data_IF_356226421948
#
_entry.id   IF_356226421948
#
_cell.length_a   1.000
_cell.length_b   1.000
_cell.length_c   1.000
_cell.angle_alpha   90.00
_cell.angle_beta   90.00
_cell.angle_gamma   90.00
#
_symmetry.space_group_name_H-M   'P 1'
#
loop_
_entity.id
_entity.type
_entity.pdbx_description
1 polymer ?
#
# COMPACT_ATOMS: atom_id res chain seq x y z
N UNK A 1 2.71 24.32 17.10
CA UNK A 1 1.69 22.51 17.19
C UNK A 1 1.49 21.84 17.97
N UNK A 2 -0.01 21.71 18.13
CA UNK A 2 -0.66 21.01 19.68
C UNK A 2 -0.59 19.22 19.44
N UNK A 3 0.10 18.77 20.41
CA UNK A 3 0.28 16.95 20.15
C UNK A 3 -0.99 16.31 20.20
N UNK A 4 -2.13 16.97 20.14
CA UNK A 4 -3.72 16.60 20.58
C UNK A 4 -4.13 15.77 19.63
N UNK A 5 -3.87 16.22 18.16
CA UNK A 5 -4.75 16.17 16.37
C UNK A 5 -3.93 15.35 16.39
N UNK A 6 -2.81 14.17 16.79
CA UNK A 6 -2.70 13.10 15.88
C UNK A 6 -3.42 11.79 16.67
N UNK A 7 -4.06 10.88 15.73
CA UNK A 7 -4.20 9.85 16.39
C UNK A 7 -3.53 8.47 15.12
N UNK A 8 -3.09 7.37 15.93
CA UNK A 8 -3.01 6.04 15.55
C UNK A 8 -3.48 5.55 14.59
N UNK A 9 -3.29 4.91 13.45
CA UNK A 9 -3.97 4.80 12.05
C UNK A 9 -3.75 3.12 12.24
N UNK A 10 -2.53 3.19 12.18
CA UNK A 10 -2.13 1.38 12.07
C UNK A 10 -0.56 1.15 12.52
N UNK A 11 -0.25 -0.08 12.78
CA UNK A 11 1.47 -0.19 12.75
C UNK A 11 2.07 -1.49 12.11
N UNK A 12 0.65 -2.11 11.21
CA UNK A 12 1.06 -3.10 10.36
C UNK A 12 1.23 -3.08 8.67
N UNK A 13 2.00 -2.79 8.04
CA UNK A 13 2.28 -2.99 6.93
C UNK A 13 2.24 -4.37 6.27
N UNK A 14 0.93 -4.36 5.08
CA UNK A 14 1.60 -5.71 4.54
C UNK A 14 1.89 -5.69 3.10
N UNK A 15 1.96 -4.27 2.14
CA UNK A 15 2.42 -4.46 1.17
C UNK A 15 3.60 -2.93 0.93
N UNK A 16 4.86 -3.43 0.75
CA UNK A 16 5.85 -2.11 0.65
C UNK A 16 6.68 -2.05 -0.52
N UNK A 17 6.69 -1.20 -0.94
CA UNK A 17 7.19 -0.57 -2.17
C UNK A 17 8.28 1.03 -1.68
N UNK A 18 8.76 1.49 -2.91
CA UNK A 18 9.16 2.73 -2.55
C UNK A 18 8.78 3.64 -2.67
N UNK A 19 7.48 3.61 -3.54
CA UNK A 19 5.94 4.61 -3.36
C UNK A 19 5.05 4.91 -2.66
N UNK A 20 4.98 3.51 -1.43
CA UNK A 20 3.94 3.53 -0.56
C UNK A 20 3.74 2.54 0.25
N UNK A 21 2.95 2.25 1.31
CA UNK A 21 2.61 0.47 1.52
C UNK A 21 1.27 0.77 1.90
N UNK A 22 0.63 -0.82 2.15
CA UNK A 22 -0.95 -1.24 2.70
C UNK A 22 -0.87 -1.04 3.68
N UNK A 23 -1.06 -0.17 4.11
CA UNK A 23 -1.37 -0.26 6.38
C UNK A 23 -2.63 -0.69 6.51
N UNK A 24 -2.66 -1.93 7.47
CA UNK A 24 -3.96 -2.74 7.95
C UNK A 24 -4.46 -1.56 8.90
N UNK A 25 -5.59 -1.04 9.18
CA UNK A 25 -6.82 -0.14 10.13
C UNK A 25 -7.61 -0.20 9.96
N UNK A 26 -8.43 -0.21 10.74
CA UNK A 26 -9.82 -0.12 11.39
C UNK A 26 -10.17 1.07 11.39
N UNK A 27 -9.44 1.99 11.62
CA UNK A 27 -9.94 3.81 11.80
C UNK A 27 -10.81 4.15 10.46
N UNK A 28 -11.56 4.92 10.99
CA UNK A 28 -12.16 5.88 9.95
C UNK A 28 -11.16 6.93 8.97
N UNK A 29 -11.00 6.93 8.31
CA UNK A 29 -9.95 7.67 7.20
C UNK A 29 -10.67 8.22 5.73
N UNK A 30 -9.94 9.41 5.40
CA UNK A 30 -10.65 9.75 4.25
C UNK A 30 -9.23 9.71 3.12
N UNK A 31 -9.63 9.43 2.21
CA UNK A 31 -8.18 9.44 0.66
C UNK A 31 -8.41 10.88 0.43
N UNK A 32 -7.03 11.39 0.51
CA UNK A 32 -6.72 12.36 0.40
C UNK A 32 -6.11 13.12 1.62
N UNK A 33 -6.32 12.58 2.71
CA UNK A 33 -6.00 13.46 3.81
C UNK A 33 -4.34 12.66 4.30
N UNK A 34 -3.53 13.82 4.39
CA UNK A 34 -2.03 13.49 5.00
C UNK A 34 -1.71 12.89 6.51
N UNK A 35 -0.78 11.75 6.19
CA UNK A 35 -0.76 11.33 7.66
C UNK A 35 0.84 11.82 7.56
N UNK A 36 1.63 11.27 8.90
CA UNK A 36 2.95 10.95 8.97
C UNK A 36 2.58 9.47 9.16
N UNK A 37 4.75 8.39 8.60
CA UNK A 37 5.05 7.27 8.78
C UNK A 37 6.40 7.51 9.42
N UNK A 38 6.51 6.42 10.12
CA UNK A 38 7.37 6.11 10.31
C UNK A 38 7.69 4.19 10.28
N UNK A 39 8.12 4.04 9.79
CA UNK A 39 8.81 2.87 8.47
C UNK A 39 10.03 2.29 9.23
N UNK A 40 9.81 0.72 10.19
CA UNK A 40 10.67 0.04 9.86
C UNK A 40 11.45 -0.45 8.65
N UNK A 41 12.55 -0.12 8.03
CA UNK A 41 12.95 -1.17 6.92
C UNK A 41 13.26 -2.55 7.53
N UNK A 42 12.51 -3.64 6.63
CA UNK A 42 12.13 -4.78 6.69
C UNK A 42 13.70 -5.35 6.58
N UNK A 43 14.01 -6.03 7.95
CA UNK A 43 15.54 -7.07 7.91
C UNK A 43 16.64 -5.68 8.55
N UNK A 44 15.96 -4.70 8.79
CA UNK A 44 17.30 -3.82 9.64
C UNK A 44 16.39 -3.04 10.83
N UNK A 45 17.40 -2.48 11.43
CA UNK A 45 17.42 -1.26 12.68
C UNK A 45 16.37 -0.08 12.06
N UNK A 46 16.83 0.30 10.98
CA UNK A 46 16.79 1.70 10.57
C UNK A 46 14.48 2.11 10.24
N UNK A 47 14.91 3.23 10.65
CA UNK A 47 13.50 3.87 10.26
C UNK A 47 14.00 4.62 9.72
N UNK A 48 12.76 5.14 8.73
CA UNK A 48 12.62 6.32 7.52
C UNK A 48 11.07 7.02 7.97
N UNK A 49 11.48 7.85 8.05
CA UNK A 49 9.47 9.33 8.73
C UNK A 49 9.63 9.56 7.38
N UNK A 50 8.68 9.54 7.28
CA UNK A 50 8.05 10.70 5.95
C UNK A 50 6.65 11.11 5.99
N UNK A 51 6.15 12.30 5.46
CA UNK A 51 4.39 12.27 4.72
C UNK A 51 4.25 11.35 3.97
N UNK A 52 2.86 10.99 4.47
CA UNK A 52 2.04 10.56 3.01
C UNK A 52 0.87 10.75 2.87
N UNK A 53 0.18 10.48 1.65
CA UNK A 53 -1.07 10.90 1.60
C UNK A 53 -1.95 9.40 1.38
N UNK A 54 -3.04 9.30 1.99
CA UNK A 54 -4.02 8.52 2.09
C UNK A 54 -4.46 8.16 0.43
N UNK A 55 -4.03 7.31 -0.38
CA UNK A 55 -4.52 7.12 -1.48
C UNK A 55 -6.01 6.28 -2.12
N UNK A 56 -6.08 5.56 -1.04
CA UNK A 56 -7.13 4.73 -1.15
C UNK A 56 -7.64 4.38 0.23
N UNK A 57 -8.88 4.20 0.67
CA UNK A 57 -9.42 3.12 1.71
C UNK A 57 -9.95 2.01 1.63
N UNK A 58 -9.57 0.70 1.89
CA UNK A 58 -10.07 -0.40 1.56
C UNK A 58 -11.25 -0.89 2.48
N UNK A 59 -12.17 -1.29 2.75
CA UNK A 59 -13.06 -1.73 3.30
C UNK A 59 -13.09 -3.02 3.53
N UNK A 60 -12.71 -3.70 2.91
CA UNK A 60 -12.55 -5.43 3.11
C UNK A 60 -14.01 -6.19 2.85
N UNK A 61 -14.92 -5.28 1.93
CA UNK A 61 -15.89 -6.47 1.78
C UNK A 61 -15.77 -6.71 0.38
N UNK A 62 -14.84 -7.06 -0.06
CA UNK A 62 -14.59 -7.81 -1.95
C UNK A 62 -13.83 -9.07 -1.34
N UNK A 63 -14.63 -9.85 -1.90
CA UNK A 63 -13.65 -11.41 -1.93
C UNK A 63 -12.34 -11.48 -2.23
N UNK A 64 -11.66 -10.22 -2.90
CA UNK A 64 -10.69 -10.59 -3.48
C UNK A 64 -10.14 -8.77 -2.62
N UNK A 65 -10.37 -8.36 -1.69
CA UNK A 65 -9.35 -7.71 -1.08
C UNK A 65 -9.26 -8.48 0.23
N UNK A 66 -7.28 -8.03 0.48
CA UNK A 66 -6.83 -8.71 1.29
C UNK A 66 -7.00 -8.78 2.92
N UNK A 67 -7.26 -7.66 3.11
CA UNK A 67 -7.70 -7.10 4.31
C UNK A 67 -8.06 -5.24 4.69
N UNK A 68 -8.96 -5.23 5.35
CA UNK A 68 -8.66 -3.63 5.45
C UNK A 68 -8.01 -2.86 5.97
N UNK A 69 -7.88 -1.54 5.40
CA UNK A 69 -6.87 -1.13 5.57
C UNK A 69 -6.59 0.78 4.56
N UNK A 70 -5.77 0.93 4.33
CA UNK A 70 -5.36 2.46 3.62
C UNK A 70 -4.14 2.09 2.90
N UNK A 71 -4.68 2.63 1.73
CA UNK A 71 -3.03 2.63 0.89
C UNK A 71 -2.48 3.93 0.95
N UNK A 72 -1.20 4.03 1.02
CA UNK A 72 -0.50 5.09 1.78
C UNK A 72 0.36 5.19 0.54
N UNK A 73 0.76 6.91 0.15
CA UNK A 73 1.30 7.00 -0.97
C UNK A 73 2.61 7.82 -0.38
N UNK A 74 3.74 7.44 -0.18
CA UNK A 74 4.86 8.59 0.32
C UNK A 74 5.11 9.63 -0.06
N UNK A 75 5.22 10.24 0.36
CA UNK A 75 6.13 11.67 0.18
C UNK A 75 7.19 11.22 -0.35
N UNK A 76 7.85 12.21 -1.94
CA UNK A 76 9.20 11.77 -2.44
C UNK A 76 10.75 11.66 -1.14
N UNK A 77 10.53 10.16 -0.77
CA UNK A 77 11.79 9.82 -0.37
C UNK A 77 13.29 10.46 -0.58
N UNK A 78 13.90 10.73 0.53
CA UNK A 78 15.58 11.02 0.44
C UNK A 78 16.33 10.05 -0.78
N UNK A 79 17.16 10.19 -1.21
CA UNK A 79 18.05 9.58 -2.49
C UNK A 79 18.60 8.35 -1.51
N UNK A 80 19.12 8.40 -0.54
CA UNK A 80 19.72 7.16 0.68
C UNK A 80 18.46 6.40 0.85
N UNK A 81 17.66 7.10 1.93
CA UNK A 81 16.41 5.98 2.21
C UNK A 81 15.54 5.39 0.93
N UNK A 82 15.60 5.82 0.06
CA UNK A 82 15.32 5.30 -1.74
C UNK A 82 15.75 4.53 -1.77
N UNK A 83 17.54 4.59 -2.31
CA UNK A 83 18.44 3.56 -2.26
C UNK A 83 18.32 2.57 -1.20
N UNK A 84 18.22 2.11 -0.09
CA UNK A 84 17.87 1.57 1.21
C UNK A 84 16.87 1.01 1.00
N UNK A 85 15.98 0.82 1.01
CA UNK A 85 14.47 0.54 0.90
C UNK A 85 14.26 -0.13 -0.84
N UNK A 86 14.85 0.03 -1.67
CA UNK A 86 14.99 -0.08 -3.05
C UNK A 86 15.91 -2.05 -2.61
N UNK A 87 17.09 -1.47 -2.13
CA UNK A 87 18.01 -2.63 -2.18
C UNK A 87 17.49 -3.65 -1.18
N UNK A 88 17.00 -3.87 -0.13
CA UNK A 88 16.11 -4.53 1.00
C UNK A 88 14.94 -4.98 0.23
N UNK A 89 14.04 -4.69 -0.56
CA UNK A 89 12.70 -5.38 -0.94
C UNK A 89 13.27 -5.56 -2.61
N UNK A 90 14.49 -5.91 -3.02
CA UNK A 90 15.10 -6.76 -4.28
C UNK A 90 14.84 -8.25 -3.32
N UNK A 91 15.48 -8.24 -2.63
CA UNK A 91 15.94 -9.55 -1.99
C UNK A 91 14.87 -10.11 -1.17
N UNK A 92 13.37 -9.70 -1.32
CA UNK A 92 12.42 -10.28 -1.15
C UNK A 92 11.42 -10.44 -2.08
N UNK A 93 10.99 -11.62 -1.79
CA UNK A 93 10.33 -12.80 -2.93
C UNK A 93 8.54 -11.12 -3.30
N UNK A 94 8.31 -11.30 -4.92
CA UNK A 94 7.41 -9.81 -5.30
C UNK A 94 6.08 -10.63 -4.03
N UNK A 95 5.32 -9.20 -4.04
CA UNK A 95 3.84 -9.47 -3.50
C UNK A 95 2.99 -10.74 -4.18
N UNK A 96 2.75 -11.37 -3.66
CA UNK A 96 1.65 -12.28 -4.62
C UNK A 96 0.57 -11.40 -5.17
N UNK A 97 0.51 -11.98 -6.69
CA UNK A 97 -0.38 -11.33 -7.51
C UNK A 97 -2.15 -12.27 -6.59
N UNK A 98 -2.57 -10.56 -5.89
CA UNK A 98 -4.28 -11.12 -5.75
C UNK A 98 -5.30 -11.01 -6.18
N UNK A 99 -5.09 -10.28 -7.49
CA UNK A 99 -6.04 -9.79 -8.08
C UNK A 99 -6.11 -11.07 -9.60
N UNK A 100 -6.97 -11.26 -9.72
CA UNK A 100 -7.30 -12.52 -11.04
C UNK A 100 -7.55 -11.53 -11.83
N UNK A 101 -6.74 -12.18 -13.08
CA UNK A 101 -6.51 -11.65 -14.15
C UNK A 101 -7.81 -11.11 -14.83
N UNK A 102 -8.96 -10.38 -15.34
CA UNK A 102 -9.69 -10.07 -15.71
C UNK A 102 -9.87 -11.13 -17.18
N UNK A 103 -10.91 -11.66 -17.01
CA UNK A 103 -11.12 -12.87 -18.24
C UNK A 103 -11.43 -11.57 -19.05
N UNK A 104 -10.89 -11.66 -20.10
CA UNK A 104 -11.32 -11.00 -21.83
C UNK A 104 -12.96 -11.77 -22.37
N UNK A 105 -13.90 -11.44 -21.69
CA UNK A 105 -15.29 -11.83 -22.12
C UNK A 105 -15.73 -11.22 -23.62
N UNK A 106 -14.99 -10.36 -24.01
CA UNK A 106 -15.37 -9.38 -25.12
C UNK A 106 -14.48 -10.50 -26.17
N UNK A 107 -13.13 -10.79 -26.75
CA UNK A 107 -12.98 -11.44 -26.70
C UNK A 107 -13.73 -13.00 -27.08
N UNK A 108 -13.97 -13.45 -25.48
CA UNK A 108 -14.60 -14.68 -25.87
C UNK A 108 -16.06 -14.51 -26.25
N UNK A 109 -16.80 -13.55 -26.20
CA UNK A 109 -18.12 -13.32 -26.86
C UNK A 109 -18.14 -13.26 -28.40
N UNK A 110 -16.63 -12.82 -29.33
CA UNK A 110 -16.14 -12.35 -30.54
C UNK A 110 -16.07 -13.66 -31.27
N UNK A 111 -15.40 -15.17 -30.29
CA UNK A 111 -14.91 -15.84 -30.73
C UNK A 111 -16.64 -17.12 -30.77
N UNK A 112 -17.58 -17.22 -29.90
CA UNK A 112 -18.94 -17.38 -30.12
C UNK A 112 -19.79 -17.03 -31.15
N UNK A 113 -19.74 -15.43 -31.54
CA UNK A 113 -20.40 -15.14 -32.76
C UNK A 113 -20.03 -15.70 -33.57
N UNK A 114 -18.61 -16.17 -33.98
CA UNK A 114 -18.29 -16.50 -35.32
C UNK A 114 -18.46 -17.92 -35.15
N UNK A 115 -19.32 -18.91 -34.68
CA UNK A 115 -19.29 -19.91 -34.17
C UNK A 115 -21.22 -20.32 -34.99
#
# INVERSE_FOLDING_TARGET
MRERDFALLGNTGLDLSSDGMFLLSNVQAFAGEEVLVSLRVPGTDRYIDTSATIARVVQGRRQWDRARGLGLRFAPLGSEDQQLLRWVLRRMPPPLPTRSIRIDYAGTASLISLS
#
